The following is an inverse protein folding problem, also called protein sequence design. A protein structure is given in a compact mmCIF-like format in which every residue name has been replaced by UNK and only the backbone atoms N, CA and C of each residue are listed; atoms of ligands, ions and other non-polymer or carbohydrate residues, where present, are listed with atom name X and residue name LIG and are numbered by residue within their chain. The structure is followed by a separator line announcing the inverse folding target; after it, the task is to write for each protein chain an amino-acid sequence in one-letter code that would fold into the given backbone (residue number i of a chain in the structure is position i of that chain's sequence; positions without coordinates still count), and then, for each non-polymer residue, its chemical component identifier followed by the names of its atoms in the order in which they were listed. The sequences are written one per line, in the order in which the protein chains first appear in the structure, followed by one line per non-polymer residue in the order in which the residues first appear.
data_IF_069801073428
#
_entry.id   IF_069801073428
#
_cell.length_a   1.000
_cell.length_b   1.000
_cell.length_c   1.000
_cell.angle_alpha   90.00
_cell.angle_beta   90.00
_cell.angle_gamma   90.00
#
_symmetry.space_group_name_H-M   'P 1'
#
loop_
_entity.id
_entity.type
_entity.pdbx_description
1 polymer ?
#
# COMPACT_ATOMS: atom_id res chain seq x y z
N UNK A 1 -23.96 -2.58 -13.21
CA UNK A 1 -22.46 -3.48 -13.04
C UNK A 1 -22.20 -4.73 -13.11
N UNK A 2 -22.11 -5.29 -13.66
CA UNK A 2 -22.13 -6.94 -13.48
C UNK A 2 -20.37 -7.32 -12.55
N UNK A 3 -20.23 -7.73 -11.79
CA UNK A 3 -19.06 -7.76 -10.97
C UNK A 3 -18.76 -9.21 -11.75
N UNK A 4 -19.38 -10.12 -12.34
CA UNK A 4 -19.02 -11.34 -12.94
C UNK A 4 -18.46 -11.15 -14.16
N UNK A 5 -18.03 -10.02 -14.91
CA UNK A 5 -17.56 -9.67 -16.31
C UNK A 5 -16.18 -9.48 -16.11
N UNK A 6 -15.85 -8.81 -14.84
CA UNK A 6 -15.04 -8.00 -14.71
C UNK A 6 -13.62 -9.53 -14.38
N UNK A 7 -12.29 -9.25 -14.90
CA UNK A 7 -10.97 -10.18 -14.79
C UNK A 7 -11.33 -9.68 -13.29
N UNK A 8 -11.12 -10.48 -12.56
CA UNK A 8 -11.00 -10.10 -10.25
C UNK A 8 -9.51 -9.57 -10.42
N UNK A 9 -9.08 -9.35 -9.23
CA UNK A 9 -7.97 -8.81 -8.68
C UNK A 9 -6.82 -9.74 -9.38
N UNK A 10 -7.23 -11.37 -9.30
CA UNK A 10 -6.02 -12.50 -9.38
C UNK A 10 -5.37 -12.46 -11.24
N UNK A 11 -6.37 -11.53 -11.97
CA UNK A 11 -5.67 -11.54 -13.12
C UNK A 11 -5.15 -10.26 -13.74
N UNK A 12 -5.92 -9.47 -13.01
CA UNK A 12 -5.50 -7.69 -13.37
C UNK A 12 -4.64 -7.04 -12.40
N UNK A 13 -3.31 -6.49 -12.64
CA UNK A 13 -2.49 -5.29 -11.64
C UNK A 13 -3.49 -4.48 -10.92
N UNK A 14 -3.30 -4.45 -9.49
CA UNK A 14 -3.92 -3.62 -8.59
C UNK A 14 -3.39 -2.16 -9.16
N UNK A 15 -2.53 -1.26 -10.01
CA UNK A 15 -2.72 -0.65 -10.60
C UNK A 15 -3.80 -0.11 -11.49
N UNK A 16 -3.90 -0.99 -12.54
CA UNK A 16 -4.72 -1.09 -13.14
C UNK A 16 -6.57 -0.64 -12.46
N UNK A 17 -6.61 -1.47 -11.81
CA UNK A 17 -7.70 -1.33 -10.99
C UNK A 17 -8.10 -0.10 -10.62
N UNK A 18 -6.80 0.32 -9.56
CA UNK A 18 -6.88 2.02 -9.13
C UNK A 18 -6.97 3.01 -10.64
N UNK A 19 -6.04 2.45 -11.43
CA UNK A 19 -6.30 3.96 -12.44
C UNK A 19 -7.81 3.90 -13.07
N UNK A 20 -8.67 2.85 -13.20
CA UNK A 20 -9.98 2.69 -13.56
C UNK A 20 -10.52 3.20 -12.75
N UNK A 21 -10.90 3.29 -11.41
CA UNK A 21 -11.71 3.72 -10.73
C UNK A 21 -11.40 5.26 -10.44
N UNK A 22 -10.08 5.69 -10.41
CA UNK A 22 -9.69 7.16 -10.42
C UNK A 22 -9.89 8.37 -11.56
N UNK A 23 -9.81 7.02 -13.12
CA UNK A 23 -10.63 7.94 -13.85
C UNK A 23 -11.97 8.04 -14.23
N UNK A 24 -12.92 7.26 -13.41
CA UNK A 24 -13.72 7.00 -13.17
C UNK A 24 -14.46 8.27 -12.42
N UNK A 25 -13.89 8.29 -11.10
CA UNK A 25 -14.10 9.70 -10.17
C UNK A 25 -13.45 11.12 -11.11
N UNK A 26 -13.04 10.86 -12.04
CA UNK A 26 -12.64 11.75 -12.99
C UNK A 26 -14.15 12.35 -13.68
N UNK A 27 -14.16 11.13 -14.43
CA UNK A 27 -15.39 11.23 -15.09
C UNK A 27 -16.62 11.90 -14.71
N UNK A 28 -16.73 11.56 -13.82
CA UNK A 28 -18.24 11.90 -12.65
C UNK A 28 -17.83 13.22 -11.77
N UNK A 29 -17.29 13.88 -11.72
CA UNK A 29 -16.61 14.69 -10.96
C UNK A 29 -16.80 15.96 -12.15
N UNK A 30 -16.12 15.57 -13.39
CA UNK A 30 -15.94 16.43 -14.81
C UNK A 30 -17.64 16.31 -15.33
N UNK A 31 -18.46 15.34 -15.23
CA UNK A 31 -19.85 15.94 -15.61
C UNK A 31 -20.80 16.33 -14.54
N UNK A 32 -20.39 16.33 -13.64
CA UNK A 32 -21.23 17.01 -12.39
C UNK A 32 -21.05 18.60 -12.53
N UNK A 33 -19.84 18.95 -12.88
CA UNK A 33 -18.90 20.56 -12.82
C UNK A 33 -19.59 20.98 -14.06
N UNK A 34 -20.11 20.15 -15.32
CA UNK A 34 -20.12 20.83 -16.42
C UNK A 34 -21.72 21.11 -15.97
N UNK A 35 -22.81 19.70 -15.84
CA UNK A 35 -23.85 19.95 -15.33
C UNK A 35 -24.26 21.59 -13.96
N UNK A 36 -23.29 21.75 -13.55
CA UNK A 36 -23.64 22.83 -12.79
C UNK A 36 -23.24 24.27 -13.31
N UNK A 37 -22.73 24.61 -14.98
CA UNK A 37 -22.81 25.52 -15.51
C UNK A 37 -24.07 25.71 -16.48
N UNK A 38 -24.42 27.11 -16.72
CA UNK A 38 -25.73 26.93 -17.68
C UNK A 38 -25.11 26.89 -19.25
N UNK A 39 -23.88 27.19 -19.34
CA UNK A 39 -22.71 26.94 -20.40
C UNK A 39 -22.09 25.91 -20.79
N UNK A 40 -22.65 24.80 -21.37
CA UNK A 40 -21.78 23.43 -21.18
C UNK A 40 -20.43 23.69 -22.01
N UNK A 41 -19.84 24.75 -22.61
CA UNK A 41 -18.62 25.27 -23.53
C UNK A 41 -17.79 25.73 -22.73
N UNK A 42 -18.23 26.15 -21.21
CA UNK A 42 -17.33 27.34 -20.39
C UNK A 42 -16.99 26.00 -18.91
N UNK A 43 -17.23 24.99 -18.99
CA UNK A 43 -17.27 24.40 -18.03
C UNK A 43 -15.45 23.84 -17.46
N UNK A 44 -14.65 23.56 -18.67
CA UNK A 44 -13.14 23.33 -18.81
C UNK A 44 -12.57 24.90 -19.39
N UNK A 45 -12.25 25.73 -18.85
CA UNK A 45 -11.34 26.57 -19.19
C UNK A 45 -10.53 27.48 -18.76
N UNK A 46 -9.07 27.31 -19.79
CA UNK A 46 -8.14 27.99 -18.78
C UNK A 46 -7.54 29.72 -19.23
N UNK A 47 -7.07 29.88 -17.52
CA UNK A 47 -6.72 31.57 -17.76
C UNK A 47 -5.30 31.53 -18.49
N UNK A 48 -4.98 32.26 -19.63
CA UNK A 48 -3.59 32.35 -20.29
C UNK A 48 -2.99 31.03 -21.08
N UNK A 49 -3.26 31.49 -22.08
CA UNK A 49 -3.42 30.25 -23.21
C UNK A 49 -2.58 30.73 -24.22
N UNK A 50 -1.79 31.57 -23.88
CA UNK A 50 0.14 31.17 -24.30
C UNK A 50 0.67 30.50 -23.73
N UNK A 51 1.10 30.26 -25.01
CA UNK A 51 1.92 28.45 -25.29
C UNK A 51 3.25 28.37 -24.64
N UNK A 52 3.77 29.36 -23.65
CA UNK A 52 4.50 29.09 -22.25
C UNK A 52 3.97 29.47 -20.67
N UNK A 53 3.22 29.64 -20.82
CA UNK A 53 2.80 29.42 -19.11
C UNK A 53 2.38 28.80 -18.50
N UNK A 54 1.97 28.83 -16.94
CA UNK A 54 1.32 27.96 -16.16
C UNK A 54 -0.50 28.68 -16.54
N UNK A 55 -1.15 27.22 -17.85
CA UNK A 55 -2.47 27.78 -17.41
C UNK A 55 -3.30 27.13 -16.32
N UNK A 56 -3.77 28.46 -15.94
CA UNK A 56 -4.74 27.64 -14.81
C UNK A 56 -5.89 27.43 -15.13
N UNK A 57 -6.21 26.31 -14.72
CA UNK A 57 -8.20 26.06 -14.60
C UNK A 57 -8.76 26.70 -13.63
N UNK A 58 -9.90 27.57 -14.34
CA UNK A 58 -10.71 28.60 -13.65
C UNK A 58 -11.70 27.64 -12.62
N UNK A 59 -11.96 26.85 -13.07
CA UNK A 59 -13.11 25.57 -12.37
C UNK A 59 -12.26 24.56 -11.53
N UNK A 60 -10.67 24.74 -10.90
CA UNK A 60 -9.93 24.11 -10.04
C UNK A 60 -10.37 23.86 -8.55
N UNK A 61 -10.99 24.64 -8.51
CA UNK A 61 -11.58 24.71 -6.91
C UNK A 61 -12.69 23.75 -6.34
N UNK A 62 -13.61 24.52 -7.40
CA UNK A 62 -14.96 23.63 -8.00
C UNK A 62 -14.42 21.60 -7.95
N UNK A 63 -13.60 21.48 -9.02
CA UNK A 63 -13.24 20.26 -9.15
C UNK A 63 -13.37 19.51 -8.07
N UNK A 64 -12.13 20.55 -7.60
CA UNK A 64 -11.19 19.33 -6.65
C UNK A 64 -12.35 19.37 -5.62
N UNK A 65 -13.04 20.08 -4.96
CA UNK A 65 -14.41 20.02 -4.33
C UNK A 65 -15.97 18.85 -4.63
N UNK A 66 -16.01 19.07 -5.79
CA UNK A 66 -16.58 17.95 -6.20
C UNK A 66 -16.31 16.27 -5.95
N UNK A 67 -14.62 16.22 -6.63
CA UNK A 67 -13.88 14.85 -6.46
C UNK A 67 -13.69 14.56 -4.76
N UNK A 68 -13.65 15.45 -3.78
CA UNK A 68 -14.00 15.53 -2.55
C UNK A 68 -15.27 14.47 -2.02
N UNK A 69 -16.57 15.20 -2.84
CA UNK A 69 -17.23 15.09 -2.17
C UNK A 69 -18.00 13.41 -2.88
N UNK A 70 -17.93 13.08 -3.95
CA UNK A 70 -17.76 12.06 -4.22
C UNK A 70 -17.75 11.44 -3.70
N UNK A 71 -19.01 10.15 -3.54
CA UNK A 71 -18.87 8.43 -2.95
C UNK A 71 -19.66 7.77 -3.99
N UNK A 72 -18.92 6.58 -4.28
CA UNK A 72 -19.78 5.91 -4.96
C UNK A 72 -18.37 4.45 -5.12
N UNK A 73 -19.77 3.11 -5.50
CA UNK A 73 -18.90 1.96 -5.35
C UNK A 73 -17.88 1.76 -7.01
N UNK A 74 -16.57 2.01 -7.00
CA UNK A 74 -15.91 0.92 -7.92
C UNK A 74 -15.17 -0.56 -7.93
N UNK A 75 -14.12 -0.31 -8.81
CA UNK A 75 -13.85 -2.19 -8.78
C UNK A 75 -13.45 -2.07 -7.00
N UNK A 76 -12.20 -1.54 -6.97
CA UNK A 76 -11.36 -1.25 -5.63
C UNK A 76 -12.28 -1.51 -4.19
N UNK A 77 -13.59 -0.89 -4.40
CA UNK A 77 -14.30 -0.71 -3.43
C UNK A 77 -15.17 0.22 -3.24
N UNK A 78 -15.23 0.77 -1.76
CA UNK A 78 -15.95 2.25 -2.11
C UNK A 78 -15.30 3.34 -1.67
N UNK A 79 -15.06 4.38 -3.15
CA UNK A 79 -14.58 5.36 -3.54
C UNK A 79 -15.27 6.60 -2.78
N UNK A 80 -14.30 6.72 -1.75
CA UNK A 80 -14.61 8.15 -0.82
C UNK A 80 -13.35 9.17 0.09
N UNK A 81 -13.85 10.31 -0.41
CA UNK A 81 -12.36 11.06 -0.12
C UNK A 81 -12.57 11.90 1.12
N UNK A 82 -11.96 12.78 1.59
CA UNK A 82 -11.91 13.84 2.79
C UNK A 82 -11.19 15.32 2.25
N UNK A 83 -11.66 16.00 2.70
CA UNK A 83 -10.30 16.89 2.67
C UNK A 83 -9.53 17.14 3.42
N UNK A 84 -9.68 16.70 4.39
CA UNK A 84 -8.65 16.38 5.41
C UNK A 84 -7.64 15.33 5.27
N UNK A 85 -7.38 14.24 4.45
CA UNK A 85 -6.94 13.27 4.46
C UNK A 85 -6.67 12.73 2.97
N UNK A 86 -5.71 12.58 2.66
CA UNK A 86 -4.84 12.30 1.09
C UNK A 86 -5.05 11.07 0.36
N UNK A 87 -5.87 10.09 1.57
CA UNK A 87 -6.36 9.38 1.03
C UNK A 87 -7.56 8.72 0.73
N UNK A 88 -8.53 7.43 0.17
CA UNK A 88 -9.80 7.01 0.53
C UNK A 88 -10.07 7.10 1.89
N UNK A 89 -11.30 7.19 2.55
CA UNK A 89 -11.88 7.49 3.67
C UNK A 89 -11.68 5.71 4.42
N UNK A 90 -12.00 4.54 3.21
CA UNK A 90 -12.57 3.10 3.29
C UNK A 90 -11.68 2.56 2.50
N UNK A 91 -10.67 3.60 2.55
CA UNK A 91 -9.07 3.19 1.34
C UNK A 91 -8.29 1.82 1.83
N UNK A 92 -7.59 1.43 1.05
CA UNK A 92 -6.73 0.18 1.24
C UNK A 92 -6.99 -1.03 1.77
N UNK A 93 -7.36 -2.16 1.59
CA UNK A 93 -7.21 -3.14 1.99
C UNK A 93 -5.84 -3.88 1.84
N UNK A 94 -4.89 -4.03 2.72
CA UNK A 94 -3.66 -4.60 2.75
C UNK A 94 -3.79 -5.99 3.08
N UNK A 95 -3.16 -6.86 2.01
CA UNK A 95 -3.28 -7.69 2.07
C UNK A 95 -1.40 -8.84 2.48
N UNK A 96 -1.51 -9.21 3.13
CA UNK A 96 -0.43 -10.00 3.92
C UNK A 96 -0.30 -10.90 3.12
N UNK A 97 0.57 -11.51 2.77
CA UNK A 97 0.79 -12.82 2.06
C UNK A 97 2.12 -13.66 2.58
N UNK A 98 1.68 -15.11 3.10
CA UNK A 98 2.48 -15.87 3.53
C UNK A 98 3.73 -16.48 2.66
N UNK A 99 4.89 -16.42 2.57
CA UNK A 99 5.53 -17.32 1.74
C UNK A 99 6.08 -18.40 1.91
N UNK A 100 5.41 -19.55 1.08
CA UNK A 100 5.13 -21.10 1.42
C UNK A 100 6.07 -21.38 0.51
N UNK A 101 6.84 -22.74 -0.02
CA UNK A 101 7.16 -23.43 -0.27
C UNK A 101 5.97 -25.10 -0.63
N UNK A 102 5.06 -25.57 -1.27
CA UNK A 102 4.14 -26.23 -1.78
C UNK A 102 4.73 -27.22 -2.64
N UNK A 103 4.97 -28.43 -2.75
CA UNK A 103 5.24 -28.76 -3.87
C UNK A 103 6.34 -28.19 -4.90
N UNK A 104 7.41 -28.46 -3.98
CA UNK A 104 8.39 -27.27 -4.72
C UNK A 104 8.15 -26.06 -5.28
N UNK A 105 7.00 -25.63 -5.60
CA UNK A 105 6.98 -24.94 -5.88
C UNK A 105 6.39 -23.18 -4.97
N UNK A 106 7.38 -22.11 -5.20
CA UNK A 106 6.66 -20.65 -4.21
C UNK A 106 5.40 -20.49 -4.31
N UNK A 107 4.60 -20.18 -3.02
CA UNK A 107 3.07 -19.88 -3.39
C UNK A 107 3.46 -19.08 -2.21
N UNK A 108 2.51 -17.80 -2.58
CA UNK A 108 1.96 -16.50 -1.59
C UNK A 108 0.69 -16.46 -1.42
N UNK A 109 0.67 -17.23 -0.17
CA UNK A 109 -1.09 -17.48 0.72
C UNK A 109 -1.49 -16.47 1.70
N UNK A 110 -2.49 -15.59 1.14
CA UNK A 110 -2.59 -14.50 2.30
C UNK A 110 -3.23 -14.71 3.31
N UNK A 111 -2.90 -14.29 4.35
CA UNK A 111 -2.88 -14.77 5.85
C UNK A 111 -3.72 -13.41 7.02
N UNK A 112 -3.63 -12.57 6.54
CA UNK A 112 -4.15 -10.98 7.22
C UNK A 112 -4.60 -9.90 5.96
N UNK A 113 -5.84 -9.44 6.04
CA UNK A 113 -6.18 -8.47 6.10
C UNK A 113 -6.32 -6.94 6.89
N UNK A 114 -5.57 -6.07 6.85
CA UNK A 114 -5.54 -4.38 6.73
C UNK A 114 -7.12 -3.78 6.35
N UNK A 115 -7.24 -2.97 7.29
CA UNK A 115 -8.35 -2.01 6.87
C UNK A 115 -8.39 -1.15 7.58
N UNK A 116 -8.56 0.23 7.32
CA UNK A 116 -9.01 1.49 8.36
C UNK A 116 -9.71 1.49 9.61
N UNK A 117 -10.71 0.81 9.44
CA UNK A 117 -11.48 0.09 10.41
C UNK A 117 -11.50 -0.91 11.41
N UNK A 118 -10.75 -2.37 10.97
CA UNK A 118 -10.74 -3.41 11.36
C UNK A 118 -9.37 -3.51 12.30
N UNK A 119 -8.43 -3.06 11.46
CA UNK A 119 -6.61 -2.90 11.49
C UNK A 119 -7.07 -4.45 10.83
N UNK A 120 -5.06 -5.07 11.21
CA UNK A 120 -5.07 -6.27 10.71
C UNK A 120 -6.08 -7.29 11.38
N UNK A 121 -6.69 -8.52 10.43
CA UNK A 121 -7.29 -9.55 11.17
C UNK A 121 -7.39 -10.64 10.09
N UNK A 122 -7.29 -11.53 10.31
CA UNK A 122 -7.34 -13.12 9.45
C UNK A 122 -7.99 -12.91 8.23
N UNK A 123 -7.27 -13.08 7.41
CA UNK A 123 -8.12 -13.01 5.69
C UNK A 123 -8.90 -13.89 5.21
N UNK A 124 -8.88 -14.98 6.22
CA UNK A 124 -10.36 -15.88 5.73
C UNK A 124 -10.24 -16.65 7.33
N UNK A 125 -11.17 -17.64 8.16
CA UNK A 125 -11.20 -18.09 9.17
C UNK A 125 -10.27 -19.05 9.14
N UNK A 126 -9.45 -19.90 7.94
CA UNK A 126 -8.83 -21.04 7.86
C UNK A 126 -7.40 -20.40 7.61
N UNK A 127 -7.48 -18.94 7.71
CA UNK A 127 -5.91 -18.51 7.76
C UNK A 127 -4.64 -18.61 8.74
N UNK A 128 -3.80 -19.57 8.55
CA UNK A 128 -2.63 -19.47 9.24
C UNK A 128 -1.36 -18.63 9.06
N UNK A 129 -0.79 -18.22 9.80
CA UNK A 129 0.54 -17.23 9.83
C UNK A 129 1.81 -18.32 10.16
N UNK A 130 2.70 -18.79 9.39
CA UNK A 130 3.92 -19.54 8.78
C UNK A 130 5.23 -18.88 9.21
N UNK A 131 5.63 -18.63 10.76
CA UNK A 131 6.98 -18.13 11.10
C UNK A 131 7.92 -18.80 10.38
N UNK A 132 9.33 -18.51 10.31
CA UNK A 132 10.65 -19.12 9.54
C UNK A 132 10.39 -20.73 10.44
N UNK A 133 11.31 -21.69 9.50
CA UNK A 133 11.24 -22.70 10.03
C UNK A 133 10.17 -23.22 10.14
N UNK A 134 9.50 -23.21 9.11
CA UNK A 134 7.37 -23.96 9.27
C UNK A 134 6.96 -23.92 10.23
N UNK A 135 7.17 -22.58 11.28
CA UNK A 135 6.12 -22.74 12.54
C UNK A 135 5.20 -22.09 12.66
N UNK A 136 4.10 -22.69 13.96
CA UNK A 136 3.04 -21.90 13.98
C UNK A 136 3.18 -20.99 15.47
N UNK A 137 4.46 -21.42 15.70
CA UNK A 137 4.90 -20.89 17.38
C UNK A 137 5.35 -19.40 16.90
N UNK A 138 4.48 -17.99 17.39
CA UNK A 138 4.85 -16.68 17.57
C UNK A 138 6.57 -16.61 17.91
N UNK A 139 7.15 -15.64 17.26
CA UNK A 139 8.99 -15.66 17.85
C UNK A 139 8.46 -14.72 18.70
N UNK A 140 8.61 -15.07 20.43
CA UNK A 140 8.96 -13.82 21.15
C UNK A 140 9.65 -12.88 21.12
N UNK A 141 11.31 -12.89 20.49
CA UNK A 141 12.39 -12.66 20.71
C UNK A 141 12.52 -11.73 19.69
N UNK A 142 13.87 -10.80 19.73
CA UNK A 142 14.40 -10.08 18.86
C UNK A 142 15.32 -11.41 18.35
N UNK A 143 16.11 -11.42 17.37
CA UNK A 143 17.56 -12.23 16.77
C UNK A 143 18.30 -11.81 17.65
N UNK A 144 18.62 -12.73 18.70
CA UNK A 144 19.58 -12.84 19.50
C UNK A 144 20.67 -13.21 18.81
N UNK A 145 21.57 -12.78 18.81
CA UNK A 145 23.25 -14.13 18.44
C UNK A 145 23.56 -14.93 19.36
N UNK A 146 23.00 -16.22 19.62
CA UNK A 146 23.31 -17.10 20.32
C UNK A 146 24.53 -18.14 19.59
N UNK A 147 25.91 -19.02 20.43
CA UNK A 147 26.39 -19.09 20.01
C UNK A 147 27.82 -18.96 19.30
N UNK A 148 28.38 -17.47 19.48
CA UNK A 148 29.04 -16.45 18.98
C UNK A 148 30.25 -16.83 19.49
N UNK A 149 31.26 -17.47 17.99
CA UNK A 149 32.65 -17.16 18.93
C UNK A 149 33.74 -15.97 18.87
N UNK A 150 33.61 -15.03 19.99
CA UNK A 150 33.59 -14.01 20.15
C UNK A 150 35.60 -14.49 20.06
N UNK A 151 36.24 -13.81 18.48
CA UNK A 151 37.42 -13.62 18.11
C UNK A 151 37.72 -12.67 18.65
N UNK A 152 38.69 -12.33 19.88
CA UNK A 152 39.52 -11.23 20.34
C UNK A 152 40.86 -11.11 20.11
N UNK A 153 41.23 -10.41 18.91
CA UNK A 153 42.63 -10.15 18.96
C UNK A 153 42.86 -9.41 19.62
N UNK A 154 44.55 -9.93 20.22
CA UNK A 154 45.32 -9.21 21.45
C UNK A 154 46.49 -8.79 21.03
N UNK A 155 47.00 -7.55 21.33
CA UNK A 155 48.11 -6.87 20.67
C UNK A 155 49.14 -7.24 22.16
N UNK A 156 50.45 -7.32 21.94
CA UNK A 156 51.17 -7.97 23.33
C UNK A 156 51.46 -6.25 23.42
N UNK A 157 51.18 -5.60 24.97
CA UNK A 157 51.75 -4.43 25.23
C UNK A 157 51.66 -4.39 26.93
N UNK A 158 52.97 -4.68 27.35
CA UNK A 158 52.56 -4.69 28.78
C UNK A 158 52.68 -3.05 29.24
N UNK A 159 51.96 -3.35 30.44
CA UNK A 159 51.72 -4.30 31.49
C UNK A 159 50.31 -4.85 31.13
N UNK A 160 49.57 -4.83 30.11
CA UNK A 160 48.24 -4.47 29.69
C UNK A 160 48.44 -6.23 29.16
N UNK A 161 48.45 -6.63 28.23
CA UNK A 161 49.26 -7.89 27.95
C UNK A 161 50.20 -8.77 27.71
N UNK A 162 50.84 -9.78 28.09
CA UNK A 162 51.85 -10.33 28.41
C UNK A 162 51.70 -11.90 28.34
N UNK A 163 53.02 -12.29 27.27
CA UNK A 163 53.35 -14.17 27.00
C UNK A 163 53.52 -14.54 28.26
N UNK A 164 52.90 -15.55 28.96
CA UNK A 164 53.70 -16.59 29.66
C UNK A 164 54.47 -17.94 29.41
N UNK A 165 55.26 -17.93 29.44
CA UNK A 165 56.32 -19.62 28.84
C UNK A 165 55.09 -20.32 30.04
N UNK A 166 55.02 -21.28 30.01
CA UNK A 166 54.74 -22.89 30.46
C UNK A 166 56.24 -23.49 30.15
N UNK A 167 56.87 -23.65 31.18
CA UNK A 167 58.15 -24.46 30.94
C UNK A 167 57.44 -26.13 30.94
N UNK A 168 57.58 -27.02 30.15
CA UNK A 168 57.30 -28.21 29.88
C UNK A 168 58.02 -29.24 30.78
#
# INVERSE_FOLDING_TARGET
YESTTFPGMNYVDYYALFTFDATWLLIQSLQQLCSLNSNSSACIQFLNNSFCFNKYFINSNKLFNLINNLDYFGVTGKIQFNQNQTDRIDGINYILKNIQIISNYLNFLPVLIWSSTTNWTLYSPTSLIIWPGNSLIIPSEYPSLSGIHLRIALVETPPFTMLTQQQQ
#
